data_IF_015312121286
#
_entry.id   IF_015312121286
#
_cell.length_a   1.000
_cell.length_b   1.000
_cell.length_c   1.000
_cell.angle_alpha   90.00
_cell.angle_beta   90.00
_cell.angle_gamma   90.00
#
_symmetry.space_group_name_H-M   'P 1'
#
loop_
_entity.id
_entity.type
_entity.pdbx_description
1 polymer ?
#
# COMPACT_ATOMS: atom_id res chain seq x y z
N UNK A 1 0.77 -18.38 20.39
CA UNK A 1 -0.15 -18.49 18.95
C UNK A 1 0.40 -16.67 18.43
N UNK A 2 1.18 -16.82 17.40
CA UNK A 2 1.61 -15.09 17.23
C UNK A 2 0.28 -14.78 16.26
N UNK A 3 -0.43 -13.34 16.57
CA UNK A 3 -1.57 -13.11 16.03
C UNK A 3 -1.15 -12.66 14.75
N UNK A 4 -2.19 -13.40 13.92
CA UNK A 4 -1.70 -13.17 11.99
C UNK A 4 -1.91 -11.72 12.08
N UNK A 5 -1.17 -10.35 11.94
CA UNK A 5 -1.10 -9.20 11.42
C UNK A 5 -1.56 -9.01 9.75
N UNK A 6 -2.22 -8.40 9.37
CA UNK A 6 -2.76 -8.38 8.24
C UNK A 6 -1.72 -7.07 7.58
N UNK A 7 -1.68 -7.02 6.13
CA UNK A 7 -1.31 -6.09 5.40
C UNK A 7 -2.32 -6.15 4.49
N UNK A 8 -2.84 -4.54 4.21
CA UNK A 8 -4.29 -4.42 3.51
C UNK A 8 -3.61 -3.66 2.02
N UNK A 9 -3.72 -3.92 1.15
CA UNK A 9 -2.98 -3.81 -0.40
C UNK A 9 -4.30 -3.62 -1.32
N UNK A 10 -3.83 -2.24 -2.28
CA UNK A 10 -4.70 -1.87 -2.74
C UNK A 10 -3.94 -1.30 -4.53
N UNK A 11 -4.26 -1.81 -5.46
CA UNK A 11 -3.49 -2.03 -7.03
C UNK A 11 -4.41 -1.26 -7.91
N UNK A 12 -3.76 -0.09 -8.28
CA UNK A 12 -4.47 0.64 -9.55
C UNK A 12 -3.45 0.47 -10.17
N UNK A 13 -3.89 -0.23 -11.76
CA UNK A 13 -3.79 0.20 -13.03
C UNK A 13 -3.56 1.43 -13.56
N UNK A 14 -3.04 1.74 -13.91
CA UNK A 14 -3.53 3.74 -14.16
C UNK A 14 -2.09 3.79 -15.16
N UNK A 15 -2.59 4.15 -16.48
CA UNK A 15 -1.35 4.97 -16.85
C UNK A 15 -1.22 6.45 -16.83
N UNK A 16 -0.05 6.90 -16.42
CA UNK A 16 0.02 8.34 -15.91
C UNK A 16 -0.03 8.40 -13.85
N UNK A 17 -0.08 9.81 -13.66
CA UNK A 17 -0.36 10.23 -12.18
C UNK A 17 -1.38 9.69 -11.59
N UNK A 18 -1.35 8.86 -10.17
CA UNK A 18 -2.97 8.91 -9.47
C UNK A 18 -3.38 10.43 -8.98
N UNK A 19 -4.68 10.81 -9.43
CA UNK A 19 -5.20 11.60 -9.19
C UNK A 19 -5.83 11.81 -7.46
N UNK A 20 -5.74 12.69 -7.01
CA UNK A 20 -6.03 13.57 -5.50
C UNK A 20 -7.50 12.07 -5.46
N UNK A 21 -8.47 12.45 -6.35
CA UNK A 21 -9.85 11.60 -6.06
C UNK A 21 -9.53 10.31 -6.35
N UNK A 22 -9.05 9.53 -6.87
CA UNK A 22 -8.45 8.42 -7.00
C UNK A 22 -7.87 7.92 -5.59
N UNK A 23 -7.09 8.49 -5.14
CA UNK A 23 -6.08 8.61 -3.75
C UNK A 23 -7.17 8.63 -2.55
N UNK A 24 -8.05 9.67 -2.91
CA UNK A 24 -8.82 9.80 -1.41
C UNK A 24 -9.82 9.05 -1.43
N UNK A 25 -10.31 8.16 -2.94
CA UNK A 25 -11.26 7.28 -2.65
C UNK A 25 -10.40 5.88 -1.84
N UNK A 26 -8.67 5.27 -2.05
CA UNK A 26 -8.35 4.87 -1.95
C UNK A 26 -8.86 4.98 -0.13
N UNK A 27 -8.05 5.76 0.40
CA UNK A 27 -7.69 6.25 1.70
C UNK A 27 -9.14 6.05 2.14
N UNK A 28 -10.45 6.63 1.80
CA UNK A 28 -11.54 6.29 2.91
C UNK A 28 -12.19 4.82 2.69
N UNK A 29 -11.06 3.65 1.57
CA UNK A 29 -11.70 2.34 1.88
C UNK A 29 -10.77 1.72 2.95
N UNK A 30 -9.22 2.03 2.97
CA UNK A 30 -8.21 1.94 4.22
C UNK A 30 -9.18 2.39 5.69
N UNK A 31 -9.55 3.15 6.09
CA UNK A 31 -9.90 3.56 6.93
C UNK A 31 -11.70 2.86 7.11
N UNK A 32 -11.94 2.97 6.76
CA UNK A 32 -13.33 1.53 6.35
C UNK A 32 -12.75 0.19 7.23
N UNK A 33 -11.87 -0.10 6.64
CA UNK A 33 -10.94 -1.58 6.84
C UNK A 33 -10.58 -1.88 8.07
N UNK A 34 -9.89 -0.41 8.07
CA UNK A 34 -9.26 -0.08 9.72
C UNK A 34 -10.38 -0.18 10.77
N UNK A 35 -11.46 0.77 10.79
CA UNK A 35 -12.26 0.33 11.79
C UNK A 35 -12.74 -0.91 11.95
N UNK A 36 -13.24 -1.57 10.89
CA UNK A 36 -13.89 -3.03 11.02
C UNK A 36 -13.15 -3.94 11.88
N UNK A 37 -11.36 -4.07 10.74
CA UNK A 37 -10.89 -4.79 11.72
C UNK A 37 -10.70 -4.77 13.12
N UNK A 38 -10.28 -3.29 13.98
CA UNK A 38 -10.04 -3.15 15.10
C UNK A 38 -10.92 -3.64 15.82
N UNK A 39 -12.19 -3.30 15.15
CA UNK A 39 -13.13 -3.90 15.95
C UNK A 39 -13.53 -5.51 16.13
N UNK A 40 -13.01 -6.07 15.26
CA UNK A 40 -12.60 -7.84 15.08
C UNK A 40 -11.70 -8.00 15.70
N UNK A 41 -10.85 -7.25 16.75
CA UNK A 41 -10.18 -7.48 17.61
C UNK A 41 -8.56 -8.01 16.66
N UNK A 42 -8.51 -7.45 15.42
CA UNK A 42 -7.96 -7.91 14.63
C UNK A 42 -6.23 -6.36 14.27
N UNK A 43 -4.64 -7.23 13.99
CA UNK A 43 -4.02 -6.10 13.74
C UNK A 43 -3.66 -6.31 12.33
N UNK A 44 -3.96 -4.59 11.72
CA UNK A 44 -3.23 -4.33 10.33
C UNK A 44 -1.89 -3.82 10.94
N UNK A 45 -0.78 -4.16 10.36
CA UNK A 45 0.51 -3.66 10.56
C UNK A 45 0.22 -2.84 9.50
N UNK A 46 0.03 -2.99 7.84
CA UNK A 46 0.53 -1.69 6.81
C UNK A 46 -0.76 -2.06 5.92
N UNK A 47 -1.03 -0.34 5.54
CA UNK A 47 -1.85 -0.29 4.42
C UNK A 47 -0.44 0.07 3.16
N UNK A 48 -0.70 -0.73 1.82
CA UNK A 48 -0.04 -0.54 0.58
C UNK A 48 -0.74 0.18 -0.61
N UNK A 49 -0.92 1.06 -1.32
CA UNK A 49 -1.24 1.71 -2.50
C UNK A 49 -0.06 1.06 -3.67
N UNK A 50 -0.25 0.30 -4.45
CA UNK A 50 0.41 0.12 -5.93
C UNK A 50 0.30 0.85 -7.09
N UNK A 51 0.60 1.33 -7.68
CA UNK A 51 0.65 1.29 -9.39
C UNK A 51 0.52 3.06 -8.90
N UNK A 52 0.41 3.70 -10.53
CA UNK A 52 0.96 4.31 -11.37
C UNK A 52 2.06 4.96 -11.36
N UNK A 53 2.54 6.19 -12.16
CA UNK A 53 4.06 6.88 -12.15
C UNK A 53 4.02 7.61 -11.03
N UNK A 54 3.49 8.23 -10.07
CA UNK A 54 3.68 8.73 -9.17
C UNK A 54 1.90 9.49 -8.32
N UNK A 55 1.90 10.44 -7.60
CA UNK A 55 0.78 10.73 -7.40
C UNK A 55 1.06 12.47 -8.23
N UNK A 56 -0.35 12.97 -7.88
CA UNK A 56 -0.62 14.22 -8.32
C UNK A 56 -0.01 15.09 -7.44
N UNK A 57 0.02 16.51 -6.97
CA UNK A 57 0.95 17.20 -5.69
C UNK A 57 -0.58 17.44 -4.85
N UNK A 58 -1.62 17.30 -5.02
CA UNK A 58 -2.87 17.19 -4.18
C UNK A 58 -3.14 15.28 -3.92
N UNK A 59 -2.85 15.14 -4.11
CA UNK A 59 -3.14 13.26 -3.89
C UNK A 59 -1.97 12.97 -2.49
N UNK A 60 -0.60 13.62 -3.26
CA UNK A 60 0.33 13.79 -2.32
C UNK A 60 0.39 14.46 -0.45
N UNK A 61 -0.44 15.34 -0.70
CA UNK A 61 -0.96 15.73 0.17
C UNK A 61 -1.72 15.23 0.93
N UNK A 62 -3.24 14.76 0.32
CA UNK A 62 -3.91 13.63 1.23
C UNK A 62 -3.14 12.27 1.28
N UNK A 63 -2.58 11.33 0.73
CA UNK A 63 -1.78 10.39 1.04
C UNK A 63 -0.58 10.74 2.66
N UNK A 64 -0.12 11.99 2.34
CA UNK A 64 0.45 12.64 3.70
C UNK A 64 0.02 12.75 4.94
N UNK A 65 -1.49 12.98 5.06
CA UNK A 65 -1.97 13.11 5.85
C UNK A 65 -2.82 11.63 6.45
N UNK A 66 -2.57 10.78 5.42
CA UNK A 66 -3.02 9.65 5.91
C UNK A 66 -2.24 8.50 6.60
N UNK A 67 -0.84 9.26 6.17
CA UNK A 67 0.05 8.48 6.96
C UNK A 67 0.04 8.92 7.80
N UNK A 68 0.00 10.33 8.41
CA UNK A 68 0.44 11.22 9.85
C UNK A 68 -0.72 10.36 10.53
N UNK A 69 -2.15 9.88 9.87
CA UNK A 69 -3.07 9.40 10.82
C UNK A 69 -2.88 7.99 11.00
N UNK A 70 -2.15 7.26 10.37
CA UNK A 70 -1.50 5.38 10.46
C UNK A 70 -0.74 5.40 11.39
N UNK A 71 0.69 6.37 11.09
CA UNK A 71 1.70 6.40 12.47
C UNK A 71 0.74 6.42 13.48
N UNK A 72 0.39 7.54 13.89
CA UNK A 72 -0.47 7.27 15.28
C UNK A 72 -1.21 5.84 16.07
N UNK A 73 -0.93 5.32 15.13
CA UNK A 73 -1.76 4.03 15.49
C UNK A 73 -0.64 3.20 15.18
N UNK A 74 0.66 3.28 14.69
CA UNK A 74 1.15 2.54 14.84
C UNK A 74 1.32 1.86 14.17
N UNK A 75 0.60 1.84 12.96
CA UNK A 75 0.17 1.20 11.15
C UNK A 75 1.36 1.83 10.56
N UNK A 76 1.82 1.40 9.00
CA UNK A 76 2.69 1.77 8.40
C UNK A 76 1.74 1.79 7.20
N UNK A 77 2.15 2.83 6.13
CA UNK A 77 1.94 3.24 4.90
C UNK A 77 2.67 3.14 3.43
N UNK A 78 2.72 2.36 2.98
CA UNK A 78 3.84 2.24 1.56
C UNK A 78 3.09 2.80 0.17
N UNK A 79 3.42 3.45 -0.23
CA UNK A 79 3.47 3.79 -1.78
C UNK A 79 4.80 3.23 -2.49
N UNK A 80 3.86 1.94 -3.46
CA UNK A 80 4.84 1.86 -4.85
C UNK A 80 4.43 2.42 -5.79
N UNK A 81 5.21 3.07 -6.52
CA UNK A 81 4.46 3.31 -8.21
C UNK A 81 4.77 1.83 -9.81
N UNK A 82 4.04 2.04 -10.45
CA UNK A 82 4.03 0.64 -11.12
C UNK A 82 5.17 0.24 -11.54
N UNK A 83 6.62 1.25 -11.65
CA UNK A 83 7.99 1.14 -11.92
C UNK A 83 8.10 0.46 -10.86
N UNK A 84 8.03 1.09 -9.43
CA UNK A 84 8.77 -0.04 -8.32
C UNK A 84 8.34 -1.58 -8.07
N UNK A 85 7.14 -1.68 -8.86
CA UNK A 85 6.48 -2.50 -8.24
C UNK A 85 7.23 -4.01 -9.69
N UNK A 86 6.91 -3.19 -10.99
CA UNK A 86 8.01 -3.85 -11.67
C UNK A 86 8.94 -4.45 -11.45
N UNK A 87 9.92 -3.39 -10.90
CA UNK A 87 11.20 -4.00 -10.41
C UNK A 87 11.48 -4.82 -9.19
N UNK A 88 10.69 -5.08 -8.08
CA UNK A 88 10.16 -5.69 -7.03
C UNK A 88 9.84 -7.13 -7.97
N UNK A 89 9.30 -7.32 -8.44
CA UNK A 89 8.35 -8.89 -9.49
C UNK A 89 9.64 -9.17 -10.27
N UNK A 90 10.69 -8.11 -11.01
CA UNK A 90 11.64 -8.29 -11.59
C UNK A 90 12.67 -9.47 -10.64
N UNK A 91 13.66 -8.00 -9.54
CA UNK A 91 13.96 -8.77 -8.62
C UNK A 91 13.94 -10.24 -8.15
N UNK A 92 12.72 -10.11 -7.84
CA UNK A 92 11.75 -11.64 -6.88
C UNK A 92 12.01 -13.07 -7.97
N UNK A 93 11.89 -13.21 -9.23
CA UNK A 93 12.33 -13.64 -10.52
C UNK A 93 13.62 -14.11 -10.46
N UNK A 94 14.57 -13.11 -10.56
CA UNK A 94 16.23 -13.66 -10.37
C UNK A 94 16.64 -14.60 -9.16
N UNK A 95 16.30 -13.85 -8.27
CA UNK A 95 16.47 -14.48 -7.35
C UNK A 95 15.97 -15.78 -7.03
N UNK A 96 14.67 -16.12 -7.41
CA UNK A 96 14.36 -18.01 -7.49
C UNK A 96 15.13 -18.32 -8.74
N UNK A 97 14.70 -18.22 -10.16
CA UNK A 97 15.59 -18.88 -11.08
C UNK A 97 17.24 -18.93 -10.62
N UNK A 98 17.88 -18.13 -10.14
CA UNK A 98 19.34 -18.05 -9.95
C UNK A 98 19.11 -19.24 -8.16
N UNK A 99 18.25 -19.42 -7.18
CA UNK A 99 18.12 -20.14 -6.09
C UNK A 99 17.75 -21.67 -6.81
N UNK A 100 17.32 -21.84 -7.63
CA UNK A 100 16.76 -22.96 -8.97
C UNK A 100 17.83 -23.33 -9.86
N UNK A 101 18.75 -22.58 -9.81
CA UNK A 101 20.27 -23.42 -10.71
C UNK A 101 20.92 -23.93 -10.09
N UNK A 102 21.00 -23.63 -8.73
CA UNK A 102 21.94 -24.78 -7.54
C UNK A 102 21.28 -25.46 -7.13
#
# INVERSE_FOLDING_TARGET
MSSKTLVIGQDKNYEGKLSKQVVDGVIAKFKKVYEKYTSENKIIEAFELNGGEDMTAGAKVSWHAFYMWCRRRGVDVIYNTSADTNKIISNLRIRVENKNRN
#
